data_IF_108331787853
#
_entry.id   IF_108331787853
#
_cell.length_a   1.000
_cell.length_b   1.000
_cell.length_c   1.000
_cell.angle_alpha   90.00
_cell.angle_beta   90.00
_cell.angle_gamma   90.00
#
_symmetry.space_group_name_H-M   'P 1'
#
loop_
_entity.id
_entity.type
_entity.pdbx_description
1 polymer ?
#
# COMPACT_ATOMS: atom_id res chain seq x y z
N UNK A 1 51.13 68.85 -39.86
CA UNK A 1 49.79 70.06 -39.85
C UNK A 1 48.18 68.97 -40.58
N UNK A 2 46.91 68.85 -39.71
CA UNK A 2 45.74 68.92 -40.28
C UNK A 2 45.24 67.33 -40.23
N UNK A 3 44.60 66.54 -39.27
CA UNK A 3 43.88 65.56 -39.46
C UNK A 3 42.13 66.25 -39.54
N UNK A 4 41.58 66.23 -40.28
CA UNK A 4 40.24 66.14 -39.99
C UNK A 4 39.36 65.30 -39.88
N UNK A 5 38.73 65.10 -39.20
CA UNK A 5 36.93 64.91 -39.32
C UNK A 5 36.46 64.00 -39.16
N UNK A 6 34.78 63.55 -38.85
CA UNK A 6 34.26 62.97 -39.10
C UNK A 6 34.21 61.98 -38.15
N UNK A 7 33.24 61.17 -37.32
CA UNK A 7 31.69 60.98 -37.32
C UNK A 7 31.24 59.70 -38.01
N UNK A 8 31.13 58.74 -36.87
CA UNK A 8 29.49 58.43 -37.26
C UNK A 8 28.94 57.20 -36.30
N UNK A 9 27.22 57.55 -35.44
CA UNK A 9 26.47 57.07 -34.72
C UNK A 9 26.64 55.29 -35.29
N UNK A 10 26.91 54.67 -34.39
CA UNK A 10 25.52 53.12 -34.86
C UNK A 10 25.25 53.18 -33.39
N UNK A 11 23.88 53.81 -33.09
CA UNK A 11 22.94 52.80 -31.75
C UNK A 11 22.57 51.19 -31.84
N UNK A 12 22.72 50.38 -30.87
CA UNK A 12 22.37 49.43 -31.13
C UNK A 12 21.75 49.48 -29.72
N UNK A 13 20.59 49.33 -29.66
CA UNK A 13 19.58 48.86 -28.19
C UNK A 13 19.92 47.40 -28.38
N UNK A 14 20.36 47.02 -27.13
CA UNK A 14 20.07 45.52 -26.73
C UNK A 14 18.97 45.48 -25.47
N UNK A 15 17.76 44.93 -26.04
CA UNK A 15 16.76 44.64 -25.28
C UNK A 15 17.38 43.60 -23.97
N UNK A 16 17.81 44.08 -22.75
CA UNK A 16 17.61 42.71 -21.86
C UNK A 16 16.45 42.29 -21.50
N UNK A 17 16.19 41.00 -21.92
CA UNK A 17 14.73 40.42 -21.55
C UNK A 17 15.27 39.78 -20.76
N UNK A 18 14.96 40.19 -19.61
CA UNK A 18 14.81 39.22 -17.91
C UNK A 18 13.91 37.89 -18.45
N UNK A 19 14.51 36.45 -18.57
CA UNK A 19 13.90 35.75 -18.56
C UNK A 19 13.71 35.65 -16.57
N UNK A 20 12.36 35.79 -16.57
CA UNK A 20 12.10 35.04 -15.20
C UNK A 20 12.10 33.59 -15.50
N UNK A 21 12.84 32.60 -15.45
CA UNK A 21 12.38 31.14 -15.32
C UNK A 21 11.85 31.06 -14.30
N UNK A 22 10.53 31.21 -13.59
CA UNK A 22 9.60 30.63 -12.73
C UNK A 22 10.08 29.06 -13.34
N UNK A 23 10.81 28.44 -12.93
CA UNK A 23 10.66 26.52 -12.90
C UNK A 23 9.57 26.30 -12.08
N UNK A 24 8.48 26.10 -12.63
CA UNK A 24 7.27 25.80 -12.22
C UNK A 24 7.53 24.19 -12.25
N UNK A 25 8.15 23.80 -10.69
CA UNK A 25 8.45 22.31 -10.43
C UNK A 25 7.21 21.96 -10.30
N UNK A 26 6.46 21.55 -11.14
CA UNK A 26 5.15 20.19 -11.29
C UNK A 26 5.50 19.06 -10.20
N UNK A 27 5.91 19.17 -8.85
CA UNK A 27 6.06 18.17 -8.32
C UNK A 27 4.47 17.33 -8.40
N UNK A 28 4.14 16.64 -9.92
CA UNK A 28 3.19 15.95 -9.08
C UNK A 28 3.42 14.26 -8.51
N UNK A 29 3.70 14.95 -7.48
CA UNK A 29 4.13 13.66 -6.09
C UNK A 29 2.54 13.32 -5.86
N UNK A 30 2.32 11.88 -6.28
CA UNK A 30 0.93 11.25 -5.73
C UNK A 30 1.17 11.29 -4.48
N UNK A 31 -0.10 12.10 -4.04
CA UNK A 31 -0.42 12.27 -2.27
C UNK A 31 0.33 10.73 -1.77
N UNK A 32 0.90 11.08 -0.49
CA UNK A 32 1.26 10.16 0.49
C UNK A 32 0.04 9.68 1.08
N UNK A 33 -0.20 8.31 1.14
CA UNK A 33 -1.68 7.58 1.33
C UNK A 33 -1.03 7.45 2.77
N UNK A 34 -2.33 7.25 3.76
CA UNK A 34 -2.10 6.83 5.14
C UNK A 34 -2.18 5.63 5.19
N UNK A 35 -1.62 4.32 6.29
CA UNK A 35 -1.42 2.97 6.25
C UNK A 35 -2.49 2.59 5.71
N UNK A 36 -3.97 3.31 6.48
CA UNK A 36 -5.45 2.63 6.31
C UNK A 36 -5.18 2.88 4.70
N UNK A 37 -5.46 4.07 4.19
CA UNK A 37 -5.36 4.25 2.65
C UNK A 37 -4.69 3.51 1.38
N UNK A 38 -3.61 2.85 2.08
CA UNK A 38 -2.19 2.37 1.21
C UNK A 38 -2.99 0.72 1.72
N UNK A 39 -3.78 0.51 2.35
CA UNK A 39 -4.32 -1.33 2.71
C UNK A 39 -5.43 -1.06 2.14
N UNK A 40 -6.15 0.01 2.18
CA UNK A 40 -7.48 -0.21 0.95
C UNK A 40 -7.55 0.55 -0.49
N UNK A 41 -6.14 0.42 -0.94
CA UNK A 41 -6.36 1.55 -2.45
C UNK A 41 -6.00 -0.01 -4.04
N UNK A 42 -6.29 -1.47 -2.95
CA UNK A 42 -6.13 -2.11 -4.16
C UNK A 42 -6.96 -3.33 -3.74
N UNK A 43 -7.25 -4.63 -4.14
CA UNK A 43 -7.39 -5.91 -3.57
C UNK A 43 -6.24 -6.38 -3.43
N UNK A 44 -6.28 -7.27 -2.70
CA UNK A 44 -5.02 -8.32 -2.27
C UNK A 44 -5.09 -9.46 -2.38
N UNK A 45 -3.87 -10.35 -3.11
CA UNK A 45 -3.97 -11.71 -3.08
C UNK A 45 -2.72 -12.37 -2.20
N UNK A 46 -3.21 -12.83 -1.35
CA UNK A 46 -1.76 -13.78 -0.65
C UNK A 46 -1.25 -15.17 -2.13
N UNK A 47 0.18 -14.08 -2.04
CA UNK A 47 1.02 -14.70 -3.57
C UNK A 47 1.82 -15.53 -2.60
N UNK A 48 2.59 -15.66 -1.05
CA UNK A 48 3.72 -16.19 -0.42
C UNK A 48 3.41 -16.54 1.11
N UNK A 49 3.92 -17.23 1.43
CA UNK A 49 4.06 -17.22 3.23
C UNK A 49 6.31 -17.73 3.59
N UNK A 50 6.45 -17.09 4.48
CA UNK A 50 8.12 -17.42 4.80
C UNK A 50 7.86 -17.62 6.51
N UNK A 51 8.17 -18.49 6.64
CA UNK A 51 8.28 -19.00 8.40
C UNK A 51 9.83 -17.91 8.67
N UNK A 52 9.94 -18.47 9.97
CA UNK A 52 11.06 -17.41 10.99
C UNK A 52 12.36 -17.42 10.12
N UNK A 53 12.77 -18.40 9.67
CA UNK A 53 13.85 -18.60 8.64
C UNK A 53 14.22 -17.78 7.38
N UNK A 54 13.27 -17.20 6.76
CA UNK A 54 12.80 -16.33 5.50
C UNK A 54 12.74 -17.33 4.16
N UNK A 55 12.61 -18.49 5.49
CA UNK A 55 12.58 -19.93 3.88
C UNK A 55 11.10 -20.08 3.56
N UNK A 56 10.44 -20.28 1.95
CA UNK A 56 9.27 -19.96 1.65
C UNK A 56 8.37 -21.04 2.23
N UNK A 57 7.09 -21.13 2.77
CA UNK A 57 6.27 -21.94 3.32
C UNK A 57 5.54 -22.33 2.04
N UNK A 58 4.79 -23.77 1.91
CA UNK A 58 3.94 -23.93 1.16
C UNK A 58 2.55 -23.11 1.15
N UNK A 59 1.56 -22.42 0.59
CA UNK A 59 0.30 -22.24 0.79
C UNK A 59 -0.82 -23.11 1.17
N UNK A 60 -0.26 -24.57 1.17
CA UNK A 60 -1.40 -25.30 1.54
C UNK A 60 -0.81 -25.98 2.90
N UNK A 61 0.29 -25.10 3.47
CA UNK A 61 0.82 -26.20 5.13
C UNK A 61 -0.50 -25.66 6.10
N UNK A 62 -0.82 -26.04 6.96
CA UNK A 62 -1.31 -25.88 7.96
C UNK A 62 -2.01 -25.05 8.33
N UNK A 63 -0.47 -24.48 8.67
CA UNK A 63 -0.01 -23.16 9.60
C UNK A 63 -0.10 -21.68 8.79
N UNK A 64 -0.48 -21.75 7.40
CA UNK A 64 -0.50 -21.01 6.32
C UNK A 64 -1.89 -21.10 5.85
N UNK A 65 -2.45 -21.95 5.42
CA UNK A 65 -3.74 -22.67 4.36
C UNK A 65 -5.42 -21.08 4.93
N UNK A 66 -5.23 -21.09 6.23
CA UNK A 66 -6.54 -20.23 6.40
C UNK A 66 -6.33 -19.05 6.51
N UNK A 67 -5.23 -18.63 6.23
CA UNK A 67 -4.98 -17.14 5.53
C UNK A 67 -5.14 -17.02 3.99
N UNK A 68 -4.76 -18.17 3.10
CA UNK A 68 -4.80 -18.01 1.76
C UNK A 68 -6.30 -17.38 1.17
N UNK A 69 -6.35 -16.36 0.44
CA UNK A 69 -7.54 -16.04 -0.30
C UNK A 69 -7.40 -14.52 -0.53
N UNK A 70 -8.19 -14.38 -1.02
CA UNK A 70 -8.78 -13.08 -1.76
C UNK A 70 -8.96 -11.79 -0.28
N UNK A 71 -8.51 -10.56 -0.37
CA UNK A 71 -9.01 -9.56 0.83
C UNK A 71 -9.44 -8.20 -0.05
N UNK A 72 -10.74 -7.70 0.82
CA UNK A 72 -10.96 -6.50 -0.02
C UNK A 72 -11.39 -5.27 1.16
N UNK A 73 -10.26 -4.46 1.28
CA UNK A 73 -10.45 -3.59 2.53
C UNK A 73 -10.71 -2.16 1.82
N UNK A 74 -12.02 -1.81 2.28
CA UNK A 74 -12.66 -1.10 1.86
C UNK A 74 -12.11 0.19 2.76
N UNK A 75 -12.35 1.94 2.21
CA UNK A 75 -11.99 2.95 3.18
C UNK A 75 -12.76 3.17 3.40
N UNK A 76 -14.34 2.67 4.39
CA UNK A 76 -15.20 3.02 5.09
C UNK A 76 -14.86 2.32 6.36
N UNK A 77 -13.83 1.64 6.52
CA UNK A 77 -13.61 0.17 7.31
C UNK A 77 -14.34 -1.43 7.55
N UNK A 78 -14.86 -1.21 6.33
CA UNK A 78 -15.04 -2.68 6.35
C UNK A 78 -14.45 -3.47 5.48
N UNK A 79 -14.29 -4.96 5.50
CA UNK A 79 -13.97 -5.52 4.67
C UNK A 79 -13.95 -6.77 4.30
N UNK A 80 -14.40 -7.50 3.28
CA UNK A 80 -14.45 -9.10 2.75
C UNK A 80 -13.06 -9.76 2.12
N UNK A 81 -13.56 -10.97 2.93
CA UNK A 81 -12.25 -12.23 2.50
C UNK A 81 -12.68 -13.31 1.55
N UNK A 82 -12.46 -13.65 0.46
CA UNK A 82 -12.92 -14.90 -0.16
C UNK A 82 -11.46 -16.08 -0.19
N UNK A 83 -12.37 -17.49 -0.36
CA UNK A 83 -10.65 -18.22 -0.88
C UNK A 83 -10.86 -18.14 -2.13
N UNK A 84 -10.07 -18.70 -3.05
CA UNK A 84 -9.13 -18.75 -4.37
C UNK A 84 -10.29 -19.42 -5.14
N UNK A 85 -11.13 -20.06 -4.64
CA UNK A 85 -12.04 -20.13 -5.55
C UNK A 85 -13.54 -19.70 -5.32
N UNK A 86 -13.18 -18.17 -4.97
CA UNK A 86 -14.75 -17.17 -4.69
C UNK A 86 -15.56 -17.94 -3.25
N UNK A 87 -15.59 -18.70 -2.71
CA UNK A 87 -16.11 -19.03 -2.23
C UNK A 87 -16.10 -18.31 -0.72
N UNK A 88 -17.38 -17.80 0.14
CA UNK A 88 -17.06 -16.55 1.15
C UNK A 88 -16.20 -17.00 2.31
N UNK A 89 -15.27 -16.25 2.40
CA UNK A 89 -14.41 -16.58 4.18
C UNK A 89 -14.91 -15.66 5.31
N UNK A 90 -14.77 -14.48 5.08
CA UNK A 90 -15.56 -13.66 6.30
C UNK A 90 -15.45 -12.35 5.81
N UNK A 91 -16.33 -11.65 6.68
CA UNK A 91 -16.33 -9.93 6.12
C UNK A 91 -16.03 -9.53 7.89
N UNK A 92 -16.36 -7.75 7.77
CA UNK A 92 -16.40 -7.34 9.16
C UNK A 92 -15.63 -6.02 9.11
N UNK A 93 -15.43 -5.61 10.18
CA UNK A 93 -14.78 -4.39 10.56
C UNK A 93 -12.87 -4.65 10.34
N UNK A 94 -12.18 -3.43 9.71
CA UNK A 94 -10.74 -3.75 10.07
C UNK A 94 -10.12 -2.07 9.82
N UNK A 95 -9.24 -2.39 10.86
CA UNK A 95 -8.12 -1.03 11.03
C UNK A 95 -6.89 -1.39 10.84
N UNK A 96 -5.66 -0.21 10.65
CA UNK A 96 -4.46 -0.02 11.05
C UNK A 96 -4.22 1.03 11.61
N UNK A 97 -3.45 0.80 12.54
CA UNK A 97 -2.62 2.03 13.34
C UNK A 97 -1.94 2.97 12.56
N UNK A 98 -2.19 4.54 13.12
CA UNK A 98 -1.45 5.60 12.04
C UNK A 98 0.18 5.67 11.47
N UNK A 99 0.83 4.70 12.57
CA UNK A 99 2.30 4.19 12.72
C UNK A 99 2.20 3.27 11.20
N UNK A 100 1.25 2.33 10.72
CA UNK A 100 1.34 1.44 9.86
C UNK A 100 1.87 0.08 10.48
N UNK A 101 1.27 -0.06 11.77
CA UNK A 101 2.76 -1.54 12.55
C UNK A 101 1.78 -2.24 12.52
N UNK A 102 0.47 -1.90 13.14
CA UNK A 102 -0.59 -3.16 13.52
C UNK A 102 -1.66 -3.10 12.50
N UNK A 103 -2.41 -4.48 12.12
CA UNK A 103 -3.59 -4.39 11.96
C UNK A 103 -4.64 -5.01 12.86
N UNK A 104 -5.68 -4.57 12.92
CA UNK A 104 -6.81 -5.38 13.89
C UNK A 104 -8.08 -5.52 12.86
N UNK A 105 -8.44 -6.83 12.69
CA UNK A 105 -9.82 -7.13 11.95
C UNK A 105 -10.60 -7.82 12.90
N UNK A 106 -12.02 -7.33 13.22
CA UNK A 106 -13.09 -7.64 13.65
C UNK A 106 -14.15 -8.14 12.93
N UNK A 107 -14.14 -9.91 12.91
CA UNK A 107 -14.74 -10.66 11.92
C UNK A 107 -16.42 -10.65 12.71
N UNK A 108 -17.01 -10.52 11.54
CA UNK A 108 -18.56 -10.21 12.01
C UNK A 108 -19.25 -11.76 11.16
N UNK A 109 -20.88 -11.79 11.89
CA UNK A 109 -21.44 -12.84 11.11
C UNK A 109 -22.41 -12.22 10.38
N UNK A 110 -23.27 -12.32 9.99
CA UNK A 110 -24.22 -11.67 8.86
C UNK A 110 -25.28 -10.73 9.80
N UNK A 111 -25.64 -11.05 11.14
CA UNK A 111 -26.59 -10.18 12.20
C UNK A 111 -25.56 -8.75 12.59
N UNK A 112 -24.41 -8.95 12.07
CA UNK A 112 -22.93 -7.75 12.72
C UNK A 112 -22.45 -8.13 14.13
N UNK A 113 -22.66 -9.28 14.75
CA UNK A 113 -22.35 -10.25 16.14
C UNK A 113 -20.59 -10.18 15.98
N UNK A 114 -20.14 -9.95 16.52
CA UNK A 114 -18.76 -10.26 16.47
C UNK A 114 -17.92 -11.83 16.77
N UNK A 115 -17.40 -12.35 15.61
CA UNK A 115 -17.52 -13.76 15.69
C UNK A 115 -15.84 -13.82 16.46
N UNK A 116 -14.86 -13.05 16.44
CA UNK A 116 -13.19 -13.02 16.87
C UNK A 116 -12.80 -11.87 16.37
N UNK A 117 -11.77 -11.40 17.19
CA UNK A 117 -11.04 -10.55 16.86
C UNK A 117 -9.51 -10.94 16.59
N UNK A 118 -9.24 -10.32 15.39
CA UNK A 118 -7.56 -10.67 15.57
C UNK A 118 -6.43 -9.20 15.17
N UNK A 119 -5.33 -9.11 16.11
CA UNK A 119 -4.25 -7.89 16.45
C UNK A 119 -3.19 -8.68 15.30
N UNK A 120 -2.35 -7.96 14.40
CA UNK A 120 -1.20 -8.41 13.82
C UNK A 120 -0.28 -7.31 13.71
N UNK A 121 0.45 -7.91 13.56
CA UNK A 121 1.87 -7.09 13.33
C UNK A 121 2.12 -7.25 11.71
N UNK A 122 2.42 -6.23 11.20
CA UNK A 122 2.64 -5.77 10.03
C UNK A 122 3.82 -4.90 9.60
N UNK A 123 4.69 -6.03 8.91
CA UNK A 123 6.26 -6.40 8.64
C UNK A 123 5.92 -5.64 7.00
N UNK A 124 5.06 -5.36 6.28
CA UNK A 124 5.80 -4.64 5.49
C UNK A 124 4.11 -4.21 4.74
N UNK A 125 4.05 -3.02 4.53
CA UNK A 125 3.02 -2.11 3.84
C UNK A 125 3.35 -1.03 2.83
N UNK A 126 2.94 -1.39 1.86
CA UNK A 126 3.36 -0.43 0.33
C UNK A 126 2.46 -0.66 -0.71
N UNK A 127 2.43 0.24 -1.25
CA UNK A 127 1.18 -0.44 -2.74
C UNK A 127 1.47 -1.42 -3.64
N UNK A 128 2.14 -2.19 -3.14
CA UNK A 128 3.26 -3.52 -3.79
C UNK A 128 3.27 -4.76 -3.33
N UNK A 129 3.19 -4.69 -1.57
CA UNK A 129 2.94 -5.62 -0.87
C UNK A 129 2.25 -5.00 0.39
N UNK A 130 1.50 -6.42 1.03
CA UNK A 130 1.25 -6.09 2.14
C UNK A 130 1.45 -7.16 2.59
N UNK A 131 2.29 -7.17 4.30
CA UNK A 131 2.78 -8.56 5.08
C UNK A 131 2.49 -8.26 6.20
N UNK A 132 1.97 -9.35 7.13
CA UNK A 132 1.91 -9.67 7.75
C UNK A 132 2.58 -10.55 8.91
N UNK A 133 2.68 -10.60 10.26
CA UNK A 133 3.10 -11.77 10.67
C UNK A 133 1.77 -12.55 11.70
N UNK A 134 2.01 -14.12 11.74
CA UNK A 134 1.11 -14.71 12.47
C UNK A 134 1.88 -15.34 13.17
N UNK A 135 1.52 -15.97 14.57
CA UNK A 135 2.04 -17.00 15.56
C UNK A 135 1.25 -17.82 15.81
N UNK A 136 1.43 -19.67 15.39
CA UNK A 136 0.85 -20.74 15.60
C UNK A 136 0.42 -20.61 17.13
N UNK A 137 1.42 -20.36 17.57
CA UNK A 137 1.83 -20.25 19.60
C UNK A 137 1.77 -18.34 19.64
N UNK A 138 0.40 -18.08 20.42
CA UNK A 138 0.82 -16.54 21.09
C UNK A 138 2.07 -16.19 22.14
N UNK A 139 2.25 -17.32 22.71
CA UNK A 139 3.40 -17.36 23.96
C UNK A 139 4.83 -17.53 23.34
N UNK A 140 4.79 -18.26 22.15
CA UNK A 140 6.03 -18.24 21.61
C UNK A 140 6.37 -17.22 20.10
N UNK A 141 6.64 -16.38 20.05
CA UNK A 141 7.48 -15.62 19.09
C UNK A 141 8.47 -16.28 17.97
N UNK A 142 9.11 -17.14 18.56
CA UNK A 142 10.11 -17.34 17.56
C UNK A 142 9.91 -18.33 16.25
N UNK A 143 8.99 -19.02 16.86
CA UNK A 143 7.87 -19.29 15.33
C UNK A 143 6.89 -18.71 15.08
N UNK A 144 7.22 -18.01 13.91
CA UNK A 144 6.36 -17.49 13.16
C UNK A 144 6.28 -17.80 11.37
N UNK A 145 5.36 -17.46 10.84
CA UNK A 145 4.81 -17.41 9.70
C UNK A 145 4.72 -15.77 8.76
N UNK A 146 5.11 -15.39 8.24
CA UNK A 146 5.10 -13.92 7.14
C UNK A 146 3.71 -14.66 6.11
N UNK A 147 2.62 -13.69 6.06
CA UNK A 147 1.80 -14.17 5.24
C UNK A 147 1.71 -12.97 4.09
N UNK A 148 2.37 -13.23 2.83
CA UNK A 148 2.73 -11.73 2.27
C UNK A 148 1.81 -11.97 0.49
N UNK A 149 1.33 -10.48 0.43
CA UNK A 149 0.06 -10.58 0.04
C UNK A 149 0.42 -9.07 -1.23
N UNK A 150 0.07 -8.96 -2.52
CA UNK A 150 0.36 -8.75 -3.51
C UNK A 150 -1.06 -7.91 -4.14
N UNK A 151 -0.96 -6.81 -4.77
CA UNK A 151 -2.00 -5.65 -5.92
C UNK A 151 -2.71 -7.25 -6.43
N UNK A 152 -3.98 -7.09 -6.73
CA UNK A 152 -4.92 -8.06 -7.64
C UNK A 152 -5.93 -7.32 -8.40
N UNK A 153 -5.90 -7.46 -9.94
CA UNK A 153 -7.18 -6.93 -10.39
C UNK A 153 -8.82 -8.35 -10.19
N UNK A 154 -8.41 -8.81 -9.43
CA UNK A 154 -9.12 -9.87 -9.30
C UNK A 154 -10.55 -9.14 -8.42
N UNK A 155 -11.41 -9.16 -9.22
CA UNK A 155 -12.96 -8.37 -8.52
C UNK A 155 -13.25 -8.95 -7.39
N UNK A 156 -14.03 -8.52 -6.30
CA UNK A 156 -14.77 -8.72 -5.77
C UNK A 156 -15.75 -9.69 -5.57
N UNK A 157 -16.03 -10.78 -5.29
CA UNK A 157 -17.37 -11.43 -5.48
C UNK A 157 -18.53 -10.81 -5.27
N UNK A 158 -19.51 -10.89 -5.98
CA UNK A 158 -20.84 -10.23 -5.76
C UNK A 158 -21.37 -10.98 -4.44
N UNK A 159 -22.00 -10.82 -3.23
CA UNK A 159 -22.94 -11.54 -3.05
C UNK A 159 -24.44 -11.66 -3.63
#
# INVERSE_FOLDING_TARGET
MKNRKLLSVLALLLLAIFSISCSNDNNDREPDLTPSQTLASTPWLTTNSKNAAGANVDLKDPNVVNFVGYAYFKADGTFTMYNLDDSPKMHGDWSVTADGKTRTIVAKNDKGETLFTRVVDITVLTRSEFTYRVYPNANDKTVYFDIIHTPTTHKEPGK
#
